data_IF_599232783798
#
_entry.id   IF_599232783798
#
_cell.length_a   1.000
_cell.length_b   1.000
_cell.length_c   1.000
_cell.angle_alpha   90.00
_cell.angle_beta   90.00
_cell.angle_gamma   90.00
#
_symmetry.space_group_name_H-M   'P 1'
#
loop_
_entity.id
_entity.type
_entity.pdbx_description
1 polymer ?
#
# COMPACT_ATOMS: atom_id res chain seq x y z
N UNK A 1 -17.09 4.42 17.29
CA UNK A 1 -16.45 4.69 16.02
C UNK A 1 -15.48 3.67 16.03
N UNK A 2 -15.27 2.52 14.90
CA UNK A 2 -13.37 2.03 15.36
C UNK A 2 -12.79 3.50 15.13
N UNK A 3 -11.51 2.62 15.91
CA UNK A 3 -10.54 3.32 16.13
C UNK A 3 -9.54 3.38 14.99
N UNK A 4 -9.19 3.88 14.34
CA UNK A 4 -8.09 4.22 13.06
C UNK A 4 -6.93 3.20 13.45
N UNK A 5 -6.32 2.51 12.70
CA UNK A 5 -4.97 1.40 13.41
C UNK A 5 -3.85 2.80 13.38
N UNK A 6 -3.25 2.55 14.48
CA UNK A 6 -2.13 3.29 14.61
C UNK A 6 -1.10 3.01 15.56
N UNK A 7 0.86 2.88 15.20
CA UNK A 7 1.03 2.12 16.12
C UNK A 7 1.33 2.84 17.17
N UNK A 8 1.72 1.85 18.56
CA UNK A 8 1.40 2.68 19.83
C UNK A 8 2.37 2.90 19.74
N UNK A 9 3.48 3.39 19.70
CA UNK A 9 4.93 4.59 19.76
C UNK A 9 5.07 5.37 19.74
N UNK A 10 6.52 6.27 19.67
CA UNK A 10 7.19 7.57 19.23
C UNK A 10 7.07 7.44 17.66
N UNK A 11 7.49 8.58 17.06
CA UNK A 11 7.30 8.60 15.88
C UNK A 11 8.71 8.42 16.09
N UNK A 12 10.08 8.72 16.20
CA UNK A 12 11.24 8.50 15.98
C UNK A 12 11.62 6.60 15.78
N UNK A 13 10.66 6.51 17.04
CA UNK A 13 10.77 4.54 17.06
C UNK A 13 9.98 4.11 15.74
N UNK A 14 9.09 4.33 15.40
CA UNK A 14 8.60 3.92 14.41
C UNK A 14 8.89 4.35 12.65
N UNK A 15 9.59 5.67 12.67
CA UNK A 15 10.90 5.98 11.98
C UNK A 15 11.70 4.98 11.84
N UNK A 16 12.43 4.96 12.95
CA UNK A 16 13.94 3.73 13.31
C UNK A 16 13.77 2.05 12.94
N UNK A 17 12.14 1.16 13.47
CA UNK A 17 11.45 0.16 12.71
C UNK A 17 11.64 0.28 11.28
N UNK A 18 10.72 1.16 10.49
CA UNK A 18 10.50 1.48 9.34
C UNK A 18 12.11 1.15 8.31
N UNK A 19 12.43 2.40 8.66
CA UNK A 19 14.53 2.33 8.27
C UNK A 19 14.80 0.95 8.57
N UNK A 20 14.84 0.19 9.10
CA UNK A 20 15.41 -1.00 10.09
C UNK A 20 14.69 -2.47 8.59
N UNK A 21 13.44 -2.20 8.40
CA UNK A 21 12.79 -2.86 7.49
C UNK A 21 12.70 -2.61 6.18
N UNK A 22 13.01 -1.64 5.91
CA UNK A 22 13.57 -1.18 4.47
C UNK A 22 14.91 -1.69 4.28
N UNK A 23 15.34 -1.69 5.03
CA UNK A 23 17.12 -2.00 4.86
C UNK A 23 17.46 -3.82 4.53
N UNK A 24 16.00 -4.46 5.49
CA UNK A 24 16.10 -6.00 5.24
C UNK A 24 15.49 -5.92 4.12
N UNK A 25 14.29 -5.69 3.73
CA UNK A 25 14.08 -5.76 2.54
C UNK A 25 14.55 -5.23 1.15
N UNK A 26 15.55 -4.20 0.94
CA UNK A 26 16.62 -4.45 0.37
C UNK A 26 17.62 -5.29 0.30
N UNK A 27 18.22 -6.14 1.43
CA UNK A 27 19.14 -6.64 1.51
C UNK A 27 18.76 -8.09 1.36
N UNK A 28 17.24 -8.40 1.27
CA UNK A 28 16.63 -9.74 0.88
C UNK A 28 16.50 -9.72 -1.06
N UNK A 29 16.57 -8.96 -1.26
CA UNK A 29 16.55 -8.63 -2.27
C UNK A 29 18.11 -8.30 -3.22
N UNK A 30 19.55 -8.62 -2.80
CA UNK A 30 19.96 -8.97 -3.03
C UNK A 30 21.08 -7.45 -3.41
N UNK A 31 20.69 -6.25 -3.08
CA UNK A 31 20.86 -4.60 -3.24
C UNK A 31 21.32 -4.31 -1.79
N UNK A 32 22.03 -3.08 -2.24
CA UNK A 32 22.77 -1.99 -1.28
C UNK A 32 21.90 -1.12 -1.12
N UNK A 33 21.65 -0.71 0.41
CA UNK A 33 20.92 0.07 1.07
C UNK A 33 21.51 1.49 0.29
N UNK A 34 21.15 2.59 0.08
CA UNK A 34 21.59 3.71 -0.31
C UNK A 34 20.44 4.84 0.13
N UNK A 35 20.54 5.35 1.55
CA UNK A 35 19.51 6.54 1.59
C UNK A 35 19.92 7.60 0.99
N UNK A 36 18.90 8.69 0.94
CA UNK A 36 18.93 9.95 0.29
C UNK A 36 17.49 10.65 1.06
N UNK A 37 18.04 12.24 1.05
CA UNK A 37 17.01 12.96 1.55
C UNK A 37 15.58 12.23 0.73
N UNK A 38 15.14 12.19 -0.03
CA UNK A 38 14.06 11.98 -0.55
C UNK A 38 13.27 10.83 -0.03
N UNK A 39 14.21 9.77 0.38
CA UNK A 39 13.85 8.34 0.99
C UNK A 39 13.63 8.83 2.80
N UNK A 40 14.21 9.70 3.23
CA UNK A 40 14.46 10.22 4.53
C UNK A 40 13.08 11.04 4.88
N UNK A 41 12.84 11.55 3.96
CA UNK A 41 11.39 12.47 4.17
C UNK A 41 10.08 11.64 3.76
N UNK A 42 9.97 10.49 3.00
CA UNK A 42 8.97 9.49 2.57
C UNK A 42 9.06 8.51 4.08
N UNK A 43 9.83 8.58 4.30
CA UNK A 43 9.94 7.44 5.99
C UNK A 43 9.26 8.30 6.80
N UNK A 44 10.06 9.71 7.44
CA UNK A 44 9.28 10.44 8.29
C UNK A 44 7.88 10.93 8.11
N UNK A 45 7.33 10.81 6.99
CA UNK A 45 5.92 11.09 6.64
C UNK A 45 5.29 9.81 6.82
N UNK A 46 5.74 9.07 6.88
CA UNK A 46 4.87 7.47 6.85
C UNK A 46 5.07 7.27 8.69
N UNK A 47 6.03 7.10 9.22
CA UNK A 47 6.22 7.18 10.62
C UNK A 47 5.40 8.19 11.20
N UNK A 48 5.37 9.44 11.17
CA UNK A 48 4.00 10.65 11.50
C UNK A 48 3.00 9.89 11.27
N UNK A 49 2.59 10.03 9.87
CA UNK A 49 1.31 9.28 9.94
C UNK A 49 0.61 7.71 10.80
N UNK A 50 1.72 7.01 10.78
CA UNK A 50 1.05 5.55 11.41
C UNK A 50 0.88 6.25 13.19
N UNK A 51 1.19 7.08 13.64
CA UNK A 51 1.93 7.38 15.01
C UNK A 51 0.92 8.47 15.70
N UNK A 52 0.11 9.26 14.39
CA UNK A 52 -0.37 10.39 14.94
C UNK A 52 -1.98 10.48 14.62
N UNK A 53 -2.73 10.72 14.98
CA UNK A 53 -4.28 10.73 14.78
C UNK A 53 -4.28 11.45 13.47
N UNK A 54 -5.41 10.80 12.70
CA UNK A 54 -5.13 11.20 11.09
C UNK A 54 -6.44 10.98 10.89
N UNK A 55 -7.58 12.08 10.19
CA UNK A 55 -8.87 11.61 9.11
C UNK A 55 -8.29 10.83 8.15
N UNK A 56 -7.71 10.62 7.55
CA UNK A 56 -7.27 9.25 6.59
C UNK A 56 -7.34 7.78 7.33
N UNK A 57 -7.64 6.82 6.75
CA UNK A 57 -7.59 5.57 7.28
C UNK A 57 -6.87 4.33 6.40
N UNK A 58 -5.96 5.50 5.21
CA UNK A 58 -5.19 4.35 4.45
C UNK A 58 -3.80 5.58 4.17
N UNK A 59 -2.91 4.68 3.22
CA UNK A 59 -2.42 5.56 2.44
C UNK A 59 -2.13 5.08 1.42
N UNK A 60 -1.61 6.18 0.35
CA UNK A 60 -1.33 6.18 -1.21
C UNK A 60 0.18 6.48 -1.30
N UNK A 61 0.90 5.00 -1.79
CA UNK A 61 2.67 5.67 -2.29
C UNK A 61 2.30 5.48 -3.57
N UNK A 62 2.69 6.90 -4.13
CA UNK A 62 2.29 7.35 -5.51
C UNK A 62 3.76 8.52 -6.02
N UNK A 63 4.05 7.65 -7.73
CA UNK A 63 5.31 8.08 -8.29
C UNK A 63 6.06 7.32 -8.74
N UNK A 64 7.05 7.74 -9.72
CA UNK A 64 7.44 7.16 -10.87
C UNK A 64 7.80 5.12 -10.35
N UNK A 65 8.39 4.75 -11.35
CA UNK A 65 8.60 2.97 -11.48
C UNK A 65 10.29 3.25 -11.01
N UNK A 66 10.11 2.20 -10.05
CA UNK A 66 11.83 1.43 -9.39
C UNK A 66 12.03 2.49 -8.71
N UNK A 67 11.21 3.61 -7.82
CA UNK A 67 11.51 4.21 -6.82
C UNK A 67 11.45 3.83 -5.16
N UNK A 68 11.25 2.68 -5.02
CA UNK A 68 10.78 2.35 -3.93
C UNK A 68 9.71 2.04 -3.46
N UNK A 69 8.29 2.07 -3.31
CA UNK A 69 7.28 1.96 -3.19
C UNK A 69 6.93 0.42 -2.28
N UNK A 70 7.24 -0.24 -3.35
CA UNK A 70 6.62 -1.83 -3.15
C UNK A 70 7.66 -2.43 -2.06
N UNK A 71 8.55 -1.75 -2.11
CA UNK A 71 9.85 -1.85 -0.77
C UNK A 71 9.17 -0.95 0.35
N UNK A 72 8.77 0.12 0.38
CA UNK A 72 7.92 0.48 1.76
C UNK A 72 6.64 -0.43 2.18
N UNK A 73 6.02 -0.49 0.89
CA UNK A 73 4.64 -1.09 1.37
C UNK A 73 5.02 -2.60 2.08
N UNK A 74 5.94 -3.29 1.41
CA UNK A 74 6.82 -4.60 2.02
C UNK A 74 7.42 -4.60 3.43
N UNK A 75 8.25 -3.75 3.33
CA UNK A 75 8.65 -3.21 4.95
C UNK A 75 7.79 -3.03 5.58
N UNK A 76 6.81 -2.30 5.45
CA UNK A 76 5.44 -1.86 6.53
C UNK A 76 4.90 -3.27 7.06
N UNK A 77 4.93 -4.56 6.39
CA UNK A 77 4.13 -6.05 6.24
C UNK A 77 5.50 -6.31 7.40
N UNK A 78 6.28 -6.64 6.78
CA UNK A 78 7.61 -7.03 8.01
C UNK A 78 7.29 -6.63 9.52
N UNK A 79 7.22 -5.08 9.32
CA UNK A 79 7.31 -4.33 10.60
C UNK A 79 5.99 -4.82 11.41
N UNK A 80 5.02 -4.98 10.77
CA UNK A 80 3.68 -5.14 11.76
C UNK A 80 3.91 -6.88 12.09
N UNK A 81 4.64 -7.76 11.38
CA UNK A 81 4.58 -9.00 11.45
C UNK A 81 5.88 -8.64 12.82
N UNK A 82 6.85 -8.46 13.17
CA UNK A 82 7.83 -8.02 14.09
C UNK A 82 7.09 -7.32 15.51
N UNK A 83 6.22 -6.22 15.15
CA UNK A 83 5.52 -5.74 16.54
C UNK A 83 4.88 -6.44 17.24
N UNK A 84 3.85 -7.58 16.08
CA UNK A 84 3.12 -8.32 17.19
C UNK A 84 1.62 -7.62 17.94
N UNK A 85 1.38 -6.44 17.26
CA UNK A 85 0.08 -5.58 17.83
C UNK A 85 -1.15 -6.16 18.24
N UNK A 86 -1.32 -6.13 19.25
CA UNK A 86 -3.08 -6.98 19.11
C UNK A 86 -3.94 -6.27 18.49
N UNK A 87 -4.94 -7.00 18.35
CA UNK A 87 -5.98 -6.58 18.01
C UNK A 87 -7.27 -5.78 19.01
N UNK A 88 -7.80 -5.22 19.24
CA UNK A 88 -8.58 -4.72 20.30
C UNK A 88 -10.03 -5.48 20.66
N UNK A 89 -10.75 -5.81 19.78
CA UNK A 89 -11.64 -6.72 19.51
C UNK A 89 -11.56 -8.35 18.95
N UNK A 90 -10.35 -8.71 18.65
CA UNK A 90 -10.46 -10.10 18.00
C UNK A 90 -9.36 -10.68 19.07
N UNK A 91 -9.33 -12.14 18.99
CA UNK A 91 -7.66 -12.65 18.97
C UNK A 91 -7.11 -12.74 17.64
N UNK A 92 -5.85 -12.49 18.11
CA UNK A 92 -4.72 -12.04 17.46
C UNK A 92 -4.01 -10.95 17.15
N UNK A 93 -3.27 -10.81 16.34
CA UNK A 93 -2.19 -9.68 15.87
C UNK A 93 -2.47 -8.69 14.43
N UNK A 94 -2.38 -7.48 14.25
CA UNK A 94 -2.42 -6.80 12.99
C UNK A 94 -1.38 -7.53 12.31
N UNK A 95 -1.65 -7.64 11.03
CA UNK A 95 -1.30 -8.08 9.78
C UNK A 95 -1.65 -7.53 8.76
N UNK A 96 -1.16 -7.33 7.68
CA UNK A 96 -1.18 -7.01 6.04
C UNK A 96 -1.37 -7.56 5.21
N UNK A 97 -2.47 -7.64 4.56
CA UNK A 97 -2.33 -8.57 3.25
C UNK A 97 -1.78 -8.04 2.50
N UNK A 98 -0.58 -8.47 1.04
CA UNK A 98 -0.42 -7.57 0.26
C UNK A 98 -0.85 -8.25 -1.00
N UNK A 99 -1.49 -7.77 -2.10
CA UNK A 99 -1.91 -8.57 -3.28
C UNK A 99 -1.35 -7.44 -4.48
N UNK A 100 -1.18 -7.97 -6.03
CA UNK A 100 -0.91 -7.31 -7.29
C UNK A 100 -2.44 -7.13 -7.36
N UNK A 101 -2.63 -5.70 -8.08
CA UNK A 101 -4.03 -5.36 -8.36
C UNK A 101 -4.25 -6.09 -9.82
N UNK A 102 -3.56 -6.44 -10.57
CA UNK A 102 -3.84 -8.06 -11.91
C UNK A 102 -4.47 -8.90 -10.77
N UNK A 103 -4.01 -9.72 -9.65
CA UNK A 103 -4.25 -10.40 -8.93
C UNK A 103 -5.65 -10.48 -8.41
N UNK A 104 -5.95 -8.76 -8.22
CA UNK A 104 -7.82 -9.03 -8.01
C UNK A 104 -8.56 -9.14 -8.74
N UNK A 105 -7.97 -8.48 -9.98
CA UNK A 105 -8.93 -9.51 -11.18
C UNK A 105 -9.16 -10.55 -11.94
N UNK A 106 -7.77 -11.11 -11.87
CA UNK A 106 -7.88 -12.80 -11.20
C UNK A 106 -8.77 -13.44 -10.53
N UNK A 107 -8.58 -13.22 -9.13
CA UNK A 107 -9.76 -13.99 -8.23
C UNK A 107 -11.65 -13.47 -8.41
N UNK A 108 -11.59 -12.53 -9.05
CA UNK A 108 -12.61 -12.15 -9.25
C UNK A 108 -13.52 -12.91 -10.34
N UNK A 109 -12.50 -13.37 -11.25
CA UNK A 109 -13.01 -14.05 -12.46
C UNK A 109 -13.09 -15.25 -11.87
N UNK A 110 -11.88 -16.26 -11.04
CA UNK A 110 -11.59 -17.58 -10.66
C UNK A 110 -12.00 -17.78 -9.52
N UNK A 111 -12.13 -17.17 -8.38
CA UNK A 111 -12.36 -17.67 -7.13
C UNK A 111 -13.30 -16.30 -6.64
N UNK A 112 -14.08 -16.91 -6.84
CA UNK A 112 -15.44 -15.59 -5.99
C UNK A 112 -15.58 -15.33 -3.90
N UNK A 113 -15.16 -16.91 -3.85
CA UNK A 113 -14.89 -17.08 -2.40
C UNK A 113 -13.87 -15.95 -1.96
N UNK A 114 -12.65 -16.30 -2.36
CA UNK A 114 -10.98 -15.41 -2.38
C UNK A 114 -11.69 -14.23 -2.58
N UNK A 115 -12.24 -13.94 -3.48
CA UNK A 115 -12.20 -12.37 -3.66
C UNK A 115 -13.28 -11.45 -2.42
N UNK A 116 -13.94 -12.60 -1.85
CA UNK A 116 -14.86 -11.66 -1.06
C UNK A 116 -14.08 -11.84 0.24
N UNK A 117 -13.18 -12.56 0.75
CA UNK A 117 -12.98 -12.83 1.71
C UNK A 117 -11.59 -11.30 1.46
N UNK A 118 -11.05 -11.37 0.66
CA UNK A 118 -9.81 -9.96 0.45
C UNK A 118 -10.67 -8.62 0.32
N UNK A 119 -12.23 -8.36 0.23
CA UNK A 119 -12.53 -7.22 0.19
C UNK A 119 -12.80 -7.07 1.83
N UNK A 120 -13.17 -7.60 2.58
CA UNK A 120 -12.93 -7.67 4.09
C UNK A 120 -12.32 -7.79 4.76
N UNK A 121 -10.76 -8.17 4.38
CA UNK A 121 -9.48 -8.34 5.51
C UNK A 121 -9.33 -6.89 5.99
N UNK A 122 -9.02 -6.79 7.01
CA UNK A 122 -8.26 -5.49 7.99
C UNK A 122 -7.73 -4.90 7.56
N UNK A 123 -6.67 -4.81 6.97
CA UNK A 123 -5.70 -4.28 6.62
C UNK A 123 -5.11 -5.03 5.16
N UNK A 124 -5.13 -4.37 3.75
CA UNK A 124 -4.64 -4.54 2.51
C UNK A 124 -4.00 -3.82 2.20
N UNK A 125 -2.97 -4.71 1.59
CA UNK A 125 -1.96 -3.60 0.52
C UNK A 125 -2.38 -3.81 -1.03
N UNK A 126 -2.42 -2.71 -1.67
CA UNK A 126 -2.37 -3.12 -3.10
C UNK A 126 -1.25 -2.40 -3.75
N UNK A 127 -0.28 -3.42 -4.41
CA UNK A 127 0.45 -3.36 -5.36
C UNK A 127 0.28 -3.12 -6.65
N UNK A 128 0.66 -1.99 -7.25
CA UNK A 128 1.13 -1.71 -8.92
C UNK A 128 -0.39 -1.33 -8.88
N UNK A 129 -1.37 -0.84 -7.96
CA UNK A 129 -2.70 -0.29 -8.91
C UNK A 129 -2.91 0.60 -9.88
N UNK A 130 -3.46 0.69 -11.05
CA UNK A 130 -3.44 0.89 -12.51
C UNK A 130 -2.85 0.46 -13.34
N UNK A 131 -2.57 -1.49 -13.06
CA UNK A 131 -1.96 -2.16 -14.38
C UNK A 131 -2.85 -3.25 -14.48
N UNK A 132 -3.96 -3.08 -13.84
CA UNK A 132 -4.81 -4.35 -14.27
C UNK A 132 -5.87 -4.22 -15.14
N UNK A 133 -6.50 -4.98 -15.71
CA UNK A 133 -7.38 -4.92 -16.48
C UNK A 133 -8.91 -4.14 -15.69
N UNK A 134 -9.32 -2.63 -16.54
CA UNK A 134 -10.38 -1.79 -15.64
C UNK A 134 -11.68 -2.77 -15.66
N UNK A 135 -12.19 -3.90 -16.62
CA UNK A 135 -13.18 -4.36 -16.40
C UNK A 135 -12.79 -6.34 -16.59
N UNK A 136 -13.59 -6.97 -15.98
CA UNK A 136 -13.68 -8.56 -16.15
C UNK A 136 -14.86 -9.01 -16.62
N UNK A 137 -14.58 -9.78 -17.64
CA UNK A 137 -15.54 -10.50 -18.54
C UNK A 137 -15.58 -11.83 -17.65
N UNK A 138 -16.90 -11.93 -17.20
CA UNK A 138 -17.42 -13.51 -16.81
C UNK A 138 -18.77 -13.97 -17.19
N UNK A 139 -19.16 -14.92 -17.86
CA UNK A 139 -20.23 -15.28 -18.19
C UNK A 139 -21.37 -14.45 -18.91
N UNK A 140 -20.45 -13.39 -19.92
CA UNK A 140 -21.28 -12.08 -20.29
C UNK A 140 -21.34 -10.94 -19.19
N UNK A 141 -21.02 -11.33 -18.15
CA UNK A 141 -21.27 -9.97 -16.96
C UNK A 141 -19.89 -9.33 -17.33
N UNK A 142 -20.18 -7.67 -17.05
CA UNK A 142 -18.88 -7.19 -16.81
C UNK A 142 -18.83 -6.92 -15.32
N UNK A 143 -17.65 -7.09 -14.78
CA UNK A 143 -17.04 -6.77 -13.78
C UNK A 143 -16.04 -5.54 -13.36
N UNK A 144 -16.32 -4.62 -12.42
CA UNK A 144 -14.95 -3.85 -11.98
C UNK A 144 -14.31 -4.18 -10.82
N UNK A 145 -13.59 -5.10 -10.63
CA UNK A 145 -13.21 -5.57 -9.37
C UNK A 145 -11.97 -4.94 -8.67
N UNK A 146 -11.41 -4.02 -8.83
CA UNK A 146 -10.83 -2.86 -8.15
C UNK A 146 -11.39 -1.88 -7.77
N UNK A 147 -12.87 -1.19 -8.58
CA UNK A 147 -13.86 -0.70 -7.77
C UNK A 147 -14.53 -0.54 -7.12
N UNK A 148 -15.05 -1.92 -7.09
CA UNK A 148 -15.49 -2.40 -6.24
C UNK A 148 -14.93 -3.04 -5.17
N UNK A 149 -13.44 -3.36 -4.91
CA UNK A 149 -13.14 -3.05 -3.60
C UNK A 149 -12.89 -2.17 -3.12
N UNK A 150 -12.03 -1.49 -3.96
CA UNK A 150 -12.15 0.30 -2.96
C UNK A 150 -13.13 0.96 -2.82
N UNK A 151 -13.91 0.83 -3.55
CA UNK A 151 -15.62 1.28 -3.19
C UNK A 151 -16.08 0.50 -1.82
N UNK A 152 -16.35 -0.73 -1.97
CA UNK A 152 -16.78 -1.37 -0.10
C UNK A 152 -15.29 -0.97 0.81
N UNK A 153 -14.25 -1.33 0.64
CA UNK A 153 -12.95 -0.56 1.83
C UNK A 153 -12.99 0.62 2.08
N UNK A 154 -14.16 1.74 0.93
CA UNK A 154 -13.86 2.64 1.58
C UNK A 154 -15.19 3.37 2.32
N UNK A 155 -16.26 2.24 2.47
CA UNK A 155 -17.52 2.30 2.89
C UNK A 155 -17.35 2.07 4.41
N UNK A 156 -16.25 1.17 4.18
CA UNK A 156 -16.36 0.19 5.64
C UNK A 156 -15.08 1.09 6.32
N UNK A 157 -14.18 1.59 5.90
CA UNK A 157 -13.22 2.46 6.50
C UNK A 157 -12.33 1.26 6.92
N UNK A 158 -12.20 0.80 5.62
CA UNK A 158 -10.73 -0.45 6.09
C UNK A 158 -9.47 0.07 6.09
N UNK A 159 -8.64 -0.30 6.64
CA UNK A 159 -7.28 -0.32 6.40
C UNK A 159 -6.32 -0.54 5.03
N UNK A 160 -6.24 0.29 4.26
CA UNK A 160 -5.44 0.34 3.10
C UNK A 160 -4.25 0.92 2.27
N UNK A 161 -2.78 -0.22 2.33
CA UNK A 161 -1.96 1.04 1.90
C UNK A 161 -2.20 0.74 0.32
N UNK A 162 -1.69 1.54 -0.82
CA UNK A 162 -1.92 1.63 -2.34
C UNK A 162 -0.90 2.34 -2.81
N UNK A 163 -0.09 1.03 -3.43
CA UNK A 163 1.30 1.94 -4.64
C UNK A 163 1.05 1.88 -5.51
N UNK A 164 0.80 2.96 -6.80
CA UNK A 164 0.55 3.26 -7.72
C UNK A 164 1.32 4.14 -8.54
N UNK A 165 1.95 3.80 -10.29
CA UNK A 165 2.60 4.72 -10.74
C UNK A 165 1.35 6.18 -11.25
N UNK A 166 0.09 5.91 -11.14
CA UNK A 166 -0.85 6.83 -12.20
C UNK A 166 -0.63 8.52 -10.92
N UNK A 167 -0.38 9.10 -11.93
CA UNK A 167 -0.81 10.37 -11.33
C UNK A 167 -2.56 10.56 -11.09
N UNK A 168 -2.29 11.92 -10.20
CA UNK A 168 -3.87 11.92 -9.97
C UNK A 168 -4.59 11.82 -11.16
N UNK A 169 -4.42 12.64 -12.08
CA UNK A 169 -5.33 13.00 -13.60
C UNK A 169 -5.94 11.12 -13.92
N UNK A 170 -5.02 10.64 -14.01
CA UNK A 170 -4.64 9.25 -14.82
C UNK A 170 -5.37 8.29 -13.77
N UNK A 171 -5.60 8.34 -12.43
CA UNK A 171 -6.40 7.53 -11.39
C UNK A 171 -7.92 8.04 -11.37
N UNK A 172 -8.14 9.31 -11.92
CA UNK A 172 -9.28 9.83 -12.01
C UNK A 172 -10.00 9.83 -13.53
N UNK A 173 -8.88 9.14 -14.56
CA UNK A 173 -9.14 8.85 -15.91
C UNK A 173 -9.44 7.84 -15.83
N UNK A 174 -8.82 6.62 -15.07
CA UNK A 174 -9.06 5.41 -14.88
C UNK A 174 -9.67 4.60 -14.32
N UNK A 175 -10.40 5.11 -13.02
CA UNK A 175 -11.22 4.90 -12.40
C UNK A 175 -12.90 5.63 -11.96
N UNK A 176 -12.21 6.77 -12.78
CA UNK A 176 -13.49 7.72 -12.62
C UNK A 176 -13.42 8.86 -11.30
N UNK A 177 -13.98 9.71 -11.17
CA UNK A 177 -14.32 10.71 -10.72
C UNK A 177 -14.67 9.93 -9.23
N UNK A 178 -15.70 9.74 -8.65
CA UNK A 178 -16.17 8.45 -7.80
C UNK A 178 -14.84 8.28 -6.78
N UNK A 179 -14.32 7.32 -7.39
CA UNK A 179 -13.09 6.89 -6.90
C UNK A 179 -11.96 7.31 -6.61
N UNK A 180 -11.55 8.27 -7.73
CA UNK A 180 -10.42 9.72 -7.46
C UNK A 180 -10.93 10.17 -6.29
N UNK A 181 -12.54 10.83 -5.65
CA UNK A 181 -12.89 12.00 -4.71
C UNK A 181 -12.84 10.50 -3.39
N UNK A 182 -13.20 9.47 -3.71
CA UNK A 182 -12.60 8.46 -2.34
C UNK A 182 -11.73 8.52 -2.02
N UNK A 183 -11.08 8.05 -2.94
CA UNK A 183 -9.71 7.99 -2.59
C UNK A 183 -8.87 9.46 -1.83
N UNK A 184 -9.05 9.98 -2.18
CA UNK A 184 -8.57 11.62 -1.59
C UNK A 184 -9.20 11.95 0.06
N UNK A 185 -10.37 11.74 0.56
CA UNK A 185 -10.59 11.09 1.44
C UNK A 185 -10.54 10.29 2.22
N UNK A 186 -9.73 8.59 1.60
CA UNK A 186 -9.41 7.52 2.12
C UNK A 186 -8.06 7.70 2.94
N UNK A 187 -7.33 8.26 1.88
CA UNK A 187 -5.77 7.67 2.24
C UNK A 187 -4.99 8.83 2.02
N UNK A 188 -3.64 9.53 3.04
CA UNK A 188 -2.53 9.78 3.39
C UNK A 188 -1.67 10.09 1.94
N UNK A 189 -1.60 10.62 1.14
CA UNK A 189 -0.28 10.93 -0.12
C UNK A 189 0.79 10.94 -0.21
N UNK A 190 1.57 10.12 0.01
CA UNK A 190 3.65 9.66 0.07
C UNK A 190 3.51 9.83 -1.27
N UNK A 191 4.45 11.03 -1.91
CA UNK A 191 4.91 10.88 -3.15
C UNK A 191 6.35 10.78 -3.09
N UNK A 192 6.60 9.74 -3.73
CA UNK A 192 8.11 9.12 -4.52
C UNK A 192 8.28 10.29 -5.52
N UNK A 193 8.92 11.02 -5.45
CA UNK A 193 9.66 12.23 -6.49
C UNK A 193 11.16 11.62 -6.51
N UNK A 194 12.15 10.78 -6.04
CA UNK A 194 13.15 10.03 -6.13
C UNK A 194 12.88 9.77 -8.00
N UNK A 195 14.57 9.41 -8.27
CA UNK A 195 14.49 8.54 -9.10
C UNK A 195 14.24 7.29 -9.26
N UNK A 196 15.08 6.28 -10.03
CA UNK A 196 14.73 4.92 -10.04
C UNK A 196 16.00 4.35 -9.30
N UNK A 197 16.11 3.70 -8.72
CA UNK A 197 17.06 2.88 -7.78
C UNK A 197 17.57 1.51 -8.36
N UNK A 198 16.37 1.43 -9.73
CA UNK A 198 17.04 0.11 -10.79
C UNK A 198 18.20 0.27 -11.42
N UNK A 199 18.96 1.14 -11.98
CA UNK A 199 20.15 1.99 -12.71
C UNK A 199 21.21 2.39 -11.93
N UNK A 200 21.23 2.68 -10.61
CA UNK A 200 22.04 2.32 -9.92
C UNK A 200 23.36 1.34 -9.38
N UNK A 201 22.29 -0.19 -9.80
CA UNK A 201 23.19 -1.64 -9.63
C UNK A 201 24.21 -2.19 -10.79
N UNK A 202 24.17 -1.23 -11.84
CA UNK A 202 25.32 -2.08 -13.07
C UNK A 202 26.58 -1.18 -13.18
N UNK A 203 26.88 -0.46 -12.28
CA UNK A 203 28.49 -0.36 -12.50
C UNK A 203 28.78 -1.06 -11.50
N UNK A 204 29.15 -2.25 -11.75
CA UNK A 204 30.07 -3.29 -11.30
C UNK A 204 31.48 -2.83 -11.76
N UNK A 205 32.59 -2.51 -10.66
CA UNK A 205 33.75 -2.23 -10.39
C UNK A 205 34.02 -3.36 -11.42
N UNK A 206 35.01 -3.04 -12.61
CA UNK A 206 36.05 -4.05 -13.07
C UNK A 206 37.35 -4.65 -12.13
#
# INVERSE_FOLDING_TARGET
MKARFRIPMSEDKAYAYLLAAIMAEVEYRHRVFCSNEDMEKQLQEMAHWLTTPSSHFGILLCGGCGNGKSTMLKAFQQLLNALHIPKPYNEGTYGIRIVDAKYIAYLCKNNYEADRKLISVDMLGIDDLGTEPSEVMDYGNIYTPVIDLLTKRYEEQLFTIITTNLTPQQIREHYGDRIADRLNEMVKKIVFSNGTYRTDQLATPG
#
